data_IF_853198353015
#
_entry.id   IF_853198353015
#
_cell.length_a   1.000
_cell.length_b   1.000
_cell.length_c   1.000
_cell.angle_alpha   90.00
_cell.angle_beta   90.00
_cell.angle_gamma   90.00
#
_symmetry.space_group_name_H-M   'P 1'
#
loop_
_entity.id
_entity.type
_entity.pdbx_description
1 polymer ?
#
# COMPACT_ATOMS: atom_id res chain seq x y z
N UNK A 1 -6.21 2.28 -20.80
CA UNK A 1 -6.26 3.27 -21.01
C UNK A 1 -4.64 3.75 -21.30
N UNK A 2 -4.44 5.02 -21.56
CA UNK A 2 -3.29 5.62 -21.05
C UNK A 2 -3.53 6.80 -19.99
N UNK A 3 -2.89 6.62 -19.09
CA UNK A 3 -2.83 7.62 -17.82
C UNK A 3 -1.71 8.42 -18.21
N UNK A 4 -2.14 10.03 -17.76
CA UNK A 4 -1.38 11.25 -17.65
C UNK A 4 -0.04 11.01 -16.53
N UNK A 5 -0.63 11.02 -15.52
CA UNK A 5 0.10 11.34 -14.25
C UNK A 5 0.64 9.71 -13.28
N UNK A 6 0.08 8.63 -14.27
CA UNK A 6 0.84 7.45 -13.77
C UNK A 6 1.17 6.05 -14.82
N UNK A 7 1.55 5.66 -14.38
CA UNK A 7 2.16 4.42 -15.52
C UNK A 7 1.75 2.68 -14.73
N UNK A 8 0.76 2.06 -15.44
CA UNK A 8 0.49 0.75 -15.36
C UNK A 8 1.33 -0.04 -16.18
N UNK A 9 1.99 -1.22 -15.01
CA UNK A 9 2.52 -2.11 -15.86
C UNK A 9 1.94 -3.35 -15.57
N UNK A 10 2.12 -4.52 -16.08
CA UNK A 10 1.41 -5.44 -15.74
C UNK A 10 2.12 -6.93 -16.22
N UNK A 11 3.14 -7.58 -15.26
CA UNK A 11 3.92 -8.78 -14.91
C UNK A 11 3.45 -10.23 -14.43
N UNK A 12 2.97 -11.09 -15.30
CA UNK A 12 2.18 -11.82 -14.91
C UNK A 12 0.84 -11.76 -13.87
N UNK A 13 1.20 -12.10 -12.66
CA UNK A 13 -0.37 -11.95 -11.56
C UNK A 13 0.54 -10.44 -11.03
N UNK A 14 1.69 -9.45 -11.14
CA UNK A 14 1.71 -8.46 -10.83
C UNK A 14 1.57 -7.76 -11.33
N UNK A 15 1.12 -6.37 -10.76
CA UNK A 15 0.66 -5.24 -11.01
C UNK A 15 1.58 -4.05 -10.30
N UNK A 16 2.78 -3.23 -11.54
CA UNK A 16 2.94 -1.95 -10.62
C UNK A 16 2.46 -0.63 -11.28
N UNK A 17 2.38 0.13 -10.27
CA UNK A 17 1.58 1.38 -10.37
C UNK A 17 3.03 2.13 -9.90
N UNK A 18 3.25 3.36 -10.84
CA UNK A 18 4.17 4.34 -10.82
C UNK A 18 3.85 5.63 -10.47
N UNK A 19 3.87 6.35 -9.85
CA UNK A 19 3.31 7.89 -9.84
C UNK A 19 4.35 8.68 -10.56
N UNK A 20 3.47 8.92 -11.50
CA UNK A 20 4.42 9.82 -12.59
C UNK A 20 4.66 11.48 -12.71
N UNK A 21 5.01 11.95 -11.67
CA UNK A 21 5.20 13.34 -11.71
C UNK A 21 6.54 13.77 -11.11
N UNK A 22 7.88 13.74 -12.12
CA UNK A 22 8.92 13.47 -11.21
C UNK A 22 9.40 15.11 -10.81
N UNK A 23 8.87 15.62 -11.99
CA UNK A 23 9.04 17.39 -12.25
C UNK A 23 8.52 18.05 -10.61
N UNK A 24 7.79 17.13 -10.05
CA UNK A 24 7.39 17.80 -8.97
C UNK A 24 7.51 17.08 -7.84
N UNK A 25 8.27 16.27 -8.15
CA UNK A 25 8.48 15.46 -7.03
C UNK A 25 7.07 14.38 -6.81
N UNK A 26 6.71 13.73 -7.36
CA UNK A 26 5.50 12.91 -7.16
C UNK A 26 4.28 13.55 -6.51
N UNK A 27 4.10 14.63 -6.43
CA UNK A 27 3.28 15.66 -5.58
C UNK A 27 2.08 15.60 -6.50
N UNK A 28 0.50 15.07 -6.08
CA UNK A 28 -0.52 14.57 -6.23
C UNK A 28 -1.59 15.29 -6.29
N UNK A 29 -2.22 16.42 -7.53
CA UNK A 29 -3.26 17.08 -7.58
C UNK A 29 -4.99 16.20 -7.49
N UNK A 30 -5.97 16.96 -8.03
CA UNK A 30 -7.25 16.03 -8.01
C UNK A 30 -6.86 15.12 -8.97
N UNK A 31 -6.40 15.29 -10.53
CA UNK A 31 -7.12 14.45 -11.12
C UNK A 31 -5.88 13.19 -11.52
N UNK A 32 -4.93 13.47 -10.55
CA UNK A 32 -3.93 12.32 -10.38
C UNK A 32 -4.22 11.40 -9.42
N UNK A 33 -5.40 11.65 -8.42
CA UNK A 33 -6.50 11.25 -7.44
C UNK A 33 -7.05 9.84 -8.07
N UNK A 34 -7.91 10.47 -9.29
CA UNK A 34 -8.59 9.78 -9.85
C UNK A 34 -8.25 8.80 -10.65
N UNK A 35 -7.23 9.25 -11.56
CA UNK A 35 -6.41 8.47 -12.08
C UNK A 35 -5.80 7.24 -11.28
N UNK A 36 -5.06 6.91 -10.13
CA UNK A 36 -4.81 6.12 -9.44
C UNK A 36 -6.17 5.24 -8.93
N UNK A 37 -7.17 6.29 -8.48
CA UNK A 37 -8.45 5.33 -8.15
C UNK A 37 -8.96 4.13 -9.43
N UNK A 38 -8.98 5.23 -10.72
CA UNK A 38 -9.23 3.80 -11.95
C UNK A 38 -8.50 2.60 -11.96
N UNK A 39 -7.37 2.88 -11.86
CA UNK A 39 -6.14 1.79 -12.14
C UNK A 39 -6.64 0.98 -10.95
N UNK A 40 -6.49 1.26 -9.24
CA UNK A 40 -7.09 0.38 -8.34
C UNK A 40 -8.62 0.31 -8.72
N UNK A 41 -8.78 0.09 -9.38
CA UNK A 41 -10.39 -0.10 -9.62
C UNK A 41 -10.18 -1.47 -10.67
N UNK A 42 -9.62 -1.17 -11.84
CA UNK A 42 -9.15 -2.23 -12.47
C UNK A 42 -8.29 -3.23 -12.16
N UNK A 43 -7.40 -2.75 -11.60
CA UNK A 43 -6.46 -4.16 -10.46
C UNK A 43 -7.60 -5.07 -9.38
N UNK A 44 -8.21 -4.56 -8.85
CA UNK A 44 -9.13 -4.80 -7.71
C UNK A 44 -10.20 -5.79 -8.72
N UNK A 45 -11.27 -5.33 -9.82
CA UNK A 45 -11.45 -6.32 -10.52
C UNK A 45 -10.51 -7.21 -11.47
N UNK A 46 -9.80 -7.49 -11.72
CA UNK A 46 -9.25 -8.53 -12.53
C UNK A 46 -8.68 -9.47 -11.63
N UNK A 47 -9.16 -10.62 -12.17
CA UNK A 47 -8.81 -12.01 -11.55
C UNK A 47 -7.20 -12.70 -11.14
N UNK A 48 -6.63 -12.09 -12.85
CA UNK A 48 -5.36 -12.40 -13.03
C UNK A 48 -4.23 -11.55 -12.29
N UNK A 49 -5.06 -10.62 -11.54
CA UNK A 49 -3.88 -10.01 -10.86
C UNK A 49 -4.05 -10.13 -9.07
N UNK A 50 -2.53 -10.01 -8.99
CA UNK A 50 -2.91 -10.59 -7.35
C UNK A 50 -1.90 -9.88 -6.45
N UNK A 51 -1.25 -8.85 -6.66
CA UNK A 51 -0.14 -8.25 -5.82
C UNK A 51 -0.25 -6.87 -6.78
N UNK A 52 -0.38 -5.50 -6.01
CA UNK A 52 0.32 -4.60 -6.37
C UNK A 52 1.84 -4.06 -5.50
N UNK A 53 2.50 -3.44 -6.48
CA UNK A 53 3.70 -3.03 -6.50
C UNK A 53 3.68 -1.27 -6.76
N UNK A 54 3.44 -0.21 -5.96
CA UNK A 54 3.30 1.43 -5.60
C UNK A 54 4.85 1.78 -5.40
N UNK A 55 4.71 2.62 -6.79
CA UNK A 55 6.63 3.11 -6.59
C UNK A 55 6.28 4.91 -7.15
N UNK A 56 7.26 5.46 -7.30
CA UNK A 56 7.40 6.94 -7.77
C UNK A 56 8.49 6.46 -8.90
N UNK A 57 8.43 7.51 -10.08
CA UNK A 57 8.65 7.58 -11.14
C UNK A 57 10.41 8.99 -10.78
N UNK A 58 11.36 8.09 -11.31
CA UNK A 58 13.07 8.54 -10.95
C UNK A 58 13.31 8.22 -9.71
N UNK A 59 14.21 8.98 -9.13
CA UNK A 59 15.36 8.84 -8.10
C UNK A 59 15.26 9.68 -7.17
N UNK A 60 14.04 10.48 -7.06
CA UNK A 60 13.93 11.47 -5.80
C UNK A 60 13.32 11.15 -5.05
N UNK A 61 11.81 10.54 -5.33
CA UNK A 61 11.17 10.76 -4.25
C UNK A 61 10.32 9.81 -5.37
N UNK A 62 9.31 8.91 -4.06
CA UNK A 62 7.88 8.61 -3.97
C UNK A 62 6.64 9.24 -4.37
N UNK A 63 6.76 9.92 -3.63
CA UNK A 63 5.39 11.25 -3.41
C UNK A 63 5.73 12.37 -2.20
N UNK A 64 5.91 13.57 -2.82
CA UNK A 64 6.40 14.63 -1.66
C UNK A 64 4.08 15.22 -1.40
N UNK A 65 3.64 14.06 -1.41
CA UNK A 65 2.14 14.08 -0.89
C UNK A 65 1.24 15.58 -1.46
N UNK A 66 0.35 16.04 -1.18
CA UNK A 66 -0.56 16.77 -1.57
C UNK A 66 0.41 17.90 -2.61
N UNK A 67 -0.25 18.32 -3.90
CA UNK A 67 0.43 19.40 -5.06
C UNK A 67 0.26 21.19 -4.03
N UNK A 68 0.64 21.24 -3.16
CA UNK A 68 0.56 22.67 -2.25
C UNK A 68 0.41 23.56 -3.51
N UNK A 69 1.33 23.36 -4.24
CA UNK A 69 1.40 24.76 -5.79
C UNK A 69 0.50 24.88 -6.31
N UNK A 70 0.27 23.57 -7.31
CA UNK A 70 -1.14 23.45 -7.89
C UNK A 70 -2.69 23.80 -6.81
N UNK A 71 -2.52 23.42 -5.71
CA UNK A 71 -3.34 23.93 -4.50
C UNK A 71 -3.83 25.56 -4.61
N UNK A 72 -2.33 26.13 -4.66
CA UNK A 72 -2.13 27.85 -3.67
C UNK A 72 -2.44 28.54 -5.16
N UNK A 73 -2.40 28.11 -6.64
CA UNK A 73 -2.66 28.76 -7.55
C UNK A 73 -4.65 29.04 -7.84
N UNK A 74 -5.13 28.14 -6.93
CA UNK A 74 -6.56 27.85 -7.37
C UNK A 74 -6.92 26.48 -8.11
N UNK A 75 -6.39 26.00 -8.25
CA UNK A 75 -6.36 24.29 -8.99
C UNK A 75 -7.27 23.82 -8.30
N UNK A 76 -7.89 22.90 -9.24
CA UNK A 76 -9.19 21.86 -8.33
C UNK A 76 -8.48 21.31 -7.55
N UNK A 77 -9.44 20.89 -6.40
CA UNK A 77 -9.18 20.59 -5.06
C UNK A 77 -10.40 18.50 -5.01
N UNK A 78 -9.77 17.84 -4.57
CA UNK A 78 -10.45 16.87 -4.60
C UNK A 78 -9.81 15.01 -4.78
N UNK A 79 -10.68 14.52 -3.99
CA UNK A 79 -10.19 13.76 -4.17
C UNK A 79 -11.31 11.88 -4.27
N UNK A 80 -10.80 10.81 -4.99
CA UNK A 80 -12.02 10.12 -5.14
C UNK A 80 -12.22 9.45 -3.61
N UNK A 81 -14.06 8.73 -3.34
CA UNK A 81 -14.29 7.96 -2.36
C UNK A 81 -13.27 6.89 -1.65
N UNK A 82 -12.35 6.59 -2.66
CA UNK A 82 -10.99 5.73 -2.23
C UNK A 82 -9.94 6.41 -1.58
N UNK A 83 -10.57 7.78 -1.26
CA UNK A 83 -9.26 8.77 -0.22
C UNK A 83 -8.16 8.72 -1.16
N UNK A 84 -7.20 9.64 -0.45
CA UNK A 84 -6.35 10.42 -0.91
C UNK A 84 -5.27 9.13 -2.08
N UNK A 85 -4.89 9.44 -3.49
CA UNK A 85 -4.34 8.92 -4.16
C UNK A 85 -5.33 7.68 -4.61
N UNK A 86 -6.52 7.58 -5.08
CA UNK A 86 -7.47 6.26 -4.78
C UNK A 86 -7.05 5.45 -3.88
N UNK A 87 -6.48 5.32 -2.84
CA UNK A 87 -5.87 4.45 -1.84
C UNK A 87 -6.20 4.76 -0.33
N UNK A 88 -6.01 5.68 0.26
CA UNK A 88 -5.98 5.84 1.48
C UNK A 88 -7.22 5.43 2.23
N UNK A 89 -8.19 5.43 1.35
CA UNK A 89 -9.65 4.92 2.46
C UNK A 89 -10.19 3.53 1.65
N UNK A 90 -9.20 2.87 0.65
CA UNK A 90 -9.77 1.51 0.32
C UNK A 90 -9.73 0.58 1.46
N UNK A 91 -10.49 0.24 1.94
CA UNK A 91 -11.24 -0.53 3.19
C UNK A 91 -11.68 -1.87 2.58
N UNK A 92 -11.88 -2.01 1.21
CA UNK A 92 -12.57 -3.27 -0.15
C UNK A 92 -11.55 -3.77 -0.25
N UNK A 93 -9.91 -3.56 -0.46
CA UNK A 93 -8.86 -3.79 -1.28
C UNK A 93 -8.26 -5.05 -0.45
N UNK A 94 -8.65 -6.15 -0.66
CA UNK A 94 -8.31 -7.43 -0.15
C UNK A 94 -6.73 -7.85 -0.98
N UNK A 95 -6.70 -7.13 -2.37
CA UNK A 95 -5.50 -8.03 -2.88
C UNK A 95 -3.91 -6.98 -1.61
N UNK A 96 -2.99 -7.85 -1.78
CA UNK A 96 -1.68 -6.95 -1.24
C UNK A 96 -1.27 -6.20 -1.95
N UNK A 97 -0.86 -4.74 -1.31
CA UNK A 97 -0.31 -3.83 -2.13
C UNK A 97 1.23 -3.67 -1.14
N UNK A 98 2.26 -3.48 -1.83
CA UNK A 98 3.89 -3.21 -1.63
C UNK A 98 3.78 -1.94 -1.92
N UNK A 99 4.65 -0.85 -1.08
CA UNK A 99 5.12 0.46 -1.16
C UNK A 99 6.59 -0.31 -1.88
N UNK A 100 7.18 0.62 -2.71
CA UNK A 100 8.51 0.46 -3.14
C UNK A 100 9.02 1.44 -2.97
N UNK A 101 9.70 2.33 -1.81
CA UNK A 101 10.11 3.63 -1.70
C UNK A 101 10.97 3.87 -1.66
N UNK A 102 11.07 4.96 -3.23
CA UNK A 102 12.67 5.45 -3.95
C UNK A 102 12.96 6.42 -3.80
N UNK A 103 12.93 6.98 -2.98
CA UNK A 103 13.00 8.63 -2.25
C UNK A 103 11.91 9.00 -0.84
N UNK A 104 11.51 10.54 -1.49
CA UNK A 104 11.34 11.31 -0.23
C UNK A 104 9.33 10.75 -0.26
N UNK A 105 9.37 10.63 0.72
CA UNK A 105 7.53 10.09 0.88
C UNK A 105 7.06 10.79 1.97
N UNK A 106 6.78 12.05 1.68
CA UNK A 106 6.16 13.27 2.30
C UNK A 106 4.71 13.47 2.80
N UNK A 107 3.92 13.68 4.20
CA UNK A 107 2.66 13.72 3.80
C UNK A 107 1.68 13.14 3.16
N UNK A 108 0.78 13.28 2.17
CA UNK A 108 0.27 12.19 1.90
C UNK A 108 1.32 11.21 1.50
N UNK A 109 2.21 11.16 0.45
CA UNK A 109 3.26 10.59 -0.24
C UNK A 109 3.19 9.33 1.13
N UNK A 110 3.88 9.73 2.19
CA UNK A 110 3.97 8.41 3.75
C UNK A 110 2.93 8.20 3.90
N UNK A 111 1.09 8.57 3.28
CA UNK A 111 0.22 8.22 4.04
C UNK A 111 -0.36 7.03 2.88
N UNK A 112 0.43 7.15 1.76
CA UNK A 112 -0.12 6.07 0.41
C UNK A 112 1.45 4.78 0.85
N UNK A 113 2.17 5.04 1.25
CA UNK A 113 2.91 3.96 2.04
C UNK A 113 2.47 3.54 2.71
N UNK A 114 2.32 3.81 4.19
CA UNK A 114 0.99 3.61 4.87
C UNK A 114 0.02 2.41 4.99
N UNK A 115 -0.72 3.09 3.69
CA UNK A 115 -1.70 1.94 2.96
C UNK A 115 -1.64 0.96 2.55
N UNK A 116 0.01 0.60 2.34
CA UNK A 116 0.15 -0.51 1.79
C UNK A 116 0.23 -1.28 2.65
N UNK A 117 0.54 -2.65 2.94
CA UNK A 117 0.75 -3.34 3.95
C UNK A 117 1.83 -4.06 3.99
N UNK A 118 3.13 -3.47 2.90
CA UNK A 118 4.52 -4.28 2.96
C UNK A 118 5.50 -3.15 2.30
N UNK A 119 6.54 -2.22 2.96
CA UNK A 119 7.16 -1.00 2.90
C UNK A 119 8.56 -1.72 2.50
N UNK A 120 9.02 -1.65 1.53
CA UNK A 120 10.23 -1.50 0.64
C UNK A 120 10.76 -0.55 0.49
N UNK A 121 12.12 -0.07 0.83
CA UNK A 121 12.88 1.13 1.35
C UNK A 121 14.10 1.47 0.47
N UNK A 122 14.02 2.22 -0.19
CA UNK A 122 16.17 2.44 -0.66
C UNK A 122 16.40 3.43 0.94
N UNK A 123 17.53 2.96 0.73
CA UNK A 123 18.18 3.93 1.71
C UNK A 123 18.33 5.47 1.69
N UNK A 124 17.79 5.80 0.50
CA UNK A 124 17.99 7.44 0.68
C UNK A 124 16.80 7.25 0.61
N UNK A 125 15.55 6.92 1.05
CA UNK A 125 13.92 6.81 1.50
C UNK A 125 14.28 7.91 2.96
N UNK A 126 13.09 8.88 2.56
CA UNK A 126 12.90 10.01 3.81
C UNK A 126 11.31 10.14 4.32
N UNK A 127 11.18 9.21 6.01
CA UNK A 127 9.70 9.88 5.36
C UNK A 127 8.98 11.02 6.75
N UNK A 128 8.07 11.87 6.51
CA UNK A 128 7.26 12.66 7.47
C UNK A 128 5.96 12.77 7.60
N UNK A 129 5.53 13.01 7.81
CA UNK A 129 3.87 13.71 8.31
C UNK A 129 4.15 15.11 8.30
N UNK A 130 4.81 16.18 7.94
CA UNK A 130 4.98 17.28 7.44
C UNK A 130 3.95 18.62 8.27
N UNK A 131 2.56 17.97 8.27
CA UNK A 131 1.43 19.09 7.86
C UNK A 131 1.45 19.67 8.71
N UNK A 132 1.69 19.86 10.10
CA UNK A 132 1.86 20.75 10.97
C UNK A 132 2.52 22.04 10.82
N UNK A 133 3.58 21.82 10.13
CA UNK A 133 4.43 23.06 9.56
C UNK A 133 3.67 23.84 8.66
N UNK A 134 2.85 23.23 8.07
CA UNK A 134 2.32 24.03 6.57
C UNK A 134 0.82 24.31 7.33
N UNK A 135 0.57 24.46 8.52
CA UNK A 135 -0.74 24.37 9.50
C UNK A 135 -1.90 23.41 8.78
N UNK A 136 -1.69 22.12 8.25
CA UNK A 136 -2.13 21.18 7.94
C UNK A 136 -2.34 19.83 8.97
N UNK A 137 -2.70 18.66 8.47
CA UNK A 137 -2.85 17.42 9.73
C UNK A 137 -2.69 16.65 8.59
N UNK A 138 -2.22 15.16 8.81
CA UNK A 138 -2.19 14.24 8.36
C UNK A 138 -3.60 13.25 7.65
N UNK A 139 -4.79 14.08 7.18
CA UNK A 139 -6.07 13.28 7.32
C UNK A 139 -6.17 12.42 6.61
N UNK A 140 -5.21 12.08 5.07
CA UNK A 140 -5.44 10.57 4.29
C UNK A 140 -4.97 9.23 4.91
N UNK A 141 -5.01 9.51 6.56
CA UNK A 141 -4.91 8.16 7.40
C UNK A 141 -3.71 8.43 8.70
N UNK A 142 -2.44 8.89 8.15
CA UNK A 142 -1.42 8.73 8.76
C UNK A 142 -1.59 8.95 10.27
N UNK A 143 -2.32 9.79 10.68
CA UNK A 143 -2.47 9.82 12.17
C UNK A 143 -3.58 9.15 12.86
N UNK A 144 -4.02 7.75 11.86
CA UNK A 144 -4.17 6.76 12.62
C UNK A 144 -3.83 5.53 12.48
N UNK A 145 -2.60 5.37 11.09
CA UNK A 145 -2.53 4.54 10.80
C UNK A 145 -0.69 4.25 11.13
N UNK A 146 -0.48 5.44 11.49
CA UNK A 146 1.01 5.27 11.82
C UNK A 146 1.09 4.97 13.35
N UNK A 147 0.28 5.79 14.26
CA UNK A 147 0.35 4.75 15.85
C UNK A 147 0.14 3.46 16.05
N UNK A 148 -1.14 3.10 14.82
CA UNK A 148 -1.26 1.76 14.84
C UNK A 148 -0.23 0.81 14.73
N UNK A 149 0.90 1.13 13.81
CA UNK A 149 2.04 0.24 13.38
C UNK A 149 3.17 0.54 14.27
N UNK A 150 3.29 1.55 14.51
CA UNK A 150 4.46 1.38 15.69
C UNK A 150 4.23 2.22 16.95
N UNK A 151 3.43 2.26 17.67
CA UNK A 151 2.97 2.70 18.98
C UNK A 151 2.40 4.44 19.35
N UNK A 152 1.93 4.92 20.23
CA UNK A 152 1.36 5.63 20.21
C UNK A 152 2.41 7.04 20.17
N UNK A 153 3.35 6.53 20.96
CA UNK A 153 4.95 7.86 21.40
C UNK A 153 5.50 8.00 20.39
N UNK A 154 5.82 7.41 19.87
CA UNK A 154 6.79 7.07 18.65
C UNK A 154 5.82 7.98 17.51
N UNK A 155 5.15 8.02 17.09
CA UNK A 155 3.76 8.49 16.42
C UNK A 155 3.64 9.73 16.48
N UNK A 156 3.08 9.90 18.19
CA UNK A 156 3.27 11.12 18.30
C UNK A 156 4.04 12.40 18.17
N UNK A 157 5.41 11.92 18.06
CA UNK A 157 6.92 12.13 18.27
C UNK A 157 7.08 12.83 16.48
N UNK A 158 6.86 11.87 15.84
CA UNK A 158 6.64 11.89 14.22
C UNK A 158 5.68 13.04 13.79
N UNK A 159 4.50 12.87 14.22
CA UNK A 159 3.07 13.76 14.18
C UNK A 159 3.59 15.17 14.42
N UNK A 160 3.63 15.29 15.93
CA UNK A 160 3.55 16.71 16.05
C UNK A 160 4.29 17.40 16.08
N UNK A 161 6.00 17.01 15.40
CA UNK A 161 7.24 17.48 14.85
C UNK A 161 7.19 17.93 13.44
N UNK A 162 6.56 16.94 12.97
CA UNK A 162 6.89 17.24 11.68
C UNK A 162 8.38 16.70 10.95
N UNK A 163 8.71 15.57 11.70
CA UNK A 163 10.71 15.54 11.74
C UNK A 163 10.45 14.57 10.39
N UNK A 164 11.75 14.09 9.91
CA UNK A 164 12.10 13.48 9.28
C UNK A 164 12.64 12.14 9.82
N UNK A 165 12.30 11.19 9.12
CA UNK A 165 12.54 9.63 9.39
C UNK A 165 13.62 9.22 8.50
N UNK A 166 14.61 8.21 8.47
CA UNK A 166 15.12 7.49 7.76
C UNK A 166 14.66 6.47 6.92
N UNK A 167 15.32 5.30 6.18
CA UNK A 167 14.90 4.38 6.11
C UNK A 167 15.21 3.17 7.05
N UNK A 168 16.22 3.51 7.87
CA UNK A 168 16.77 2.59 8.78
C UNK A 168 15.94 3.17 10.44
N UNK A 169 15.71 4.23 10.43
CA UNK A 169 14.90 4.29 11.27
C UNK A 169 13.54 4.09 11.35
N UNK A 170 12.69 3.91 10.00
CA UNK A 170 11.38 3.79 9.38
C UNK A 170 11.56 2.16 10.16
N UNK A 171 12.67 1.16 9.83
CA UNK A 171 12.74 -0.24 9.81
C UNK A 171 13.10 -0.31 11.64
N UNK A 172 13.76 0.08 12.38
CA UNK A 172 13.93 0.51 13.53
C UNK A 172 12.31 0.74 14.49
N UNK A 173 11.63 1.67 13.69
CA UNK A 173 10.71 1.84 14.45
C UNK A 173 9.20 0.74 14.15
N UNK A 174 9.69 0.04 12.84
CA UNK A 174 9.06 -0.86 12.78
C UNK A 174 7.39 -0.74 11.18
N UNK A 175 7.96 0.26 10.55
CA UNK A 175 7.06 0.76 9.43
C UNK A 175 7.89 -0.05 8.51
N UNK A 176 8.68 0.24 8.00
CA UNK A 176 9.48 -0.51 7.16
C UNK A 176 9.91 -1.61 7.17
N UNK A 177 9.75 -2.95 6.10
CA UNK A 177 10.13 -4.33 5.79
C UNK A 177 11.40 -4.31 5.65
N UNK A 178 11.87 -3.61 5.17
CA UNK A 178 13.28 -3.80 4.54
C UNK A 178 13.94 -2.38 3.66
N UNK A 179 15.20 -2.68 4.15
CA UNK A 179 15.62 -1.20 3.35
C UNK A 179 16.97 -2.17 2.47
N UNK A 180 17.20 -1.41 1.45
CA UNK A 180 18.13 -2.13 0.18
C UNK A 180 18.74 -0.58 0.02
N UNK A 181 19.71 -0.78 -1.51
CA UNK A 181 20.40 0.20 -2.04
C UNK A 181 19.44 0.39 -3.39
N UNK A 182 19.36 1.66 -3.98
CA UNK A 182 18.25 2.07 -4.95
C UNK A 182 18.45 1.15 -5.91
N UNK A 183 19.21 0.41 -6.52
CA UNK A 183 19.31 0.10 -7.37
C UNK A 183 18.92 -1.59 -7.66
N UNK A 184 18.52 -1.61 -5.97
CA UNK A 184 17.81 -3.16 -5.56
C UNK A 184 16.45 -3.05 -5.39
N UNK A 185 15.83 -1.81 -5.43
CA UNK A 185 14.60 -1.42 -4.41
C UNK A 185 13.60 -2.26 -5.46
N UNK A 186 13.42 -1.90 -6.37
CA UNK A 186 12.55 -2.69 -7.52
C UNK A 186 12.84 -4.46 -7.44
N UNK A 187 13.84 -4.98 -7.54
CA UNK A 187 13.93 -6.17 -7.71
C UNK A 187 13.91 -7.00 -5.81
N UNK A 188 13.78 -5.95 -5.24
CA UNK A 188 13.20 -6.73 -3.70
C UNK A 188 12.05 -6.44 -3.61
N UNK A 189 11.28 -5.47 -4.03
CA UNK A 189 9.77 -5.15 -4.26
C UNK A 189 9.41 -6.57 -4.99
N UNK A 190 9.71 -6.66 -6.07
CA UNK A 190 9.38 -7.95 -6.80
C UNK A 190 9.11 -9.38 -6.07
N UNK A 191 10.98 -9.61 -5.43
CA UNK A 191 10.92 -11.01 -4.91
C UNK A 191 9.96 -10.86 -3.73
N UNK A 192 9.57 -10.07 -2.98
CA UNK A 192 8.63 -9.76 -1.72
C UNK A 192 6.97 -10.13 -2.48
N UNK A 193 6.54 -9.95 -3.98
CA UNK A 193 5.58 -9.99 -4.25
C UNK A 193 5.45 -11.65 -5.02
N UNK A 194 6.78 -12.18 -5.22
CA UNK A 194 6.84 -13.42 -5.91
C UNK A 194 6.50 -14.73 -4.60
N UNK A 195 7.47 -13.95 -3.78
CA UNK A 195 6.91 -14.77 -2.32
C UNK A 195 4.88 -14.95 -1.86
N UNK A 196 4.97 -13.56 -2.31
CA UNK A 196 3.09 -13.54 -2.17
C UNK A 196 2.67 -14.40 -3.15
N UNK A 197 3.07 -14.40 -4.49
CA UNK A 197 2.09 -15.37 -5.55
C UNK A 197 2.54 -16.99 -5.32
N UNK A 198 3.61 -17.41 -4.53
CA UNK A 198 3.30 -18.40 -3.94
C UNK A 198 2.30 -19.40 -3.74
N UNK A 199 1.92 -18.27 -2.96
CA UNK A 199 0.83 -18.65 -1.94
C UNK A 199 -0.92 -18.36 -2.71
N UNK A 200 -2.20 -19.29 -2.12
CA UNK A 200 -3.25 -19.10 -2.38
C UNK A 200 -3.35 -17.46 -2.91
N UNK A 201 -3.52 -16.80 -3.65
CA UNK A 201 -4.18 -15.54 -3.71
C UNK A 201 -5.52 -15.49 -2.58
N UNK A 202 -6.56 -16.37 -2.82
CA UNK A 202 -7.67 -16.58 -1.90
C UNK A 202 -7.13 -17.03 -0.46
N UNK A 203 -6.56 -17.41 0.07
CA UNK A 203 -5.74 -17.63 1.59
C UNK A 203 -5.67 -16.05 1.29
N UNK A 204 -4.26 -15.30 0.99
CA UNK A 204 -3.92 -13.80 1.42
C UNK A 204 -4.95 -13.14 1.73
N UNK A 205 -5.61 -12.94 0.56
CA UNK A 205 -6.77 -11.82 0.68
C UNK A 205 -7.84 -12.23 1.96
N UNK A 206 -8.15 -13.77 2.72
CA UNK A 206 -9.15 -13.86 3.58
C UNK A 206 -8.05 -13.69 4.72
N UNK A 207 -7.06 -13.42 5.16
CA UNK A 207 -5.77 -13.40 5.45
C UNK A 207 -5.86 -11.53 6.39
N UNK A 208 -5.41 -10.87 4.97
CA UNK A 208 -5.01 -9.44 4.51
C UNK A 208 -6.83 -8.53 5.48
N UNK A 209 -7.93 -9.42 5.04
CA UNK A 209 -9.61 -8.95 5.60
C UNK A 209 -9.78 -9.16 6.76
N UNK A 210 -8.82 -10.15 7.30
CA UNK A 210 -9.22 -10.85 8.67
C UNK A 210 -8.21 -10.16 9.39
N UNK A 211 -7.07 -9.86 9.29
CA UNK A 211 -6.12 -9.04 9.93
C UNK A 211 -6.46 -7.67 10.17
N UNK A 212 -6.93 -7.16 9.24
CA UNK A 212 -7.70 -5.57 9.21
C UNK A 212 -8.89 -5.72 10.03
N UNK A 213 -9.87 -6.09 9.73
CA UNK A 213 -10.63 -5.76 10.49
C UNK A 213 -10.77 -6.65 11.70
N UNK A 214 -10.17 -7.50 11.98
CA UNK A 214 -9.66 -7.83 13.91
C UNK A 214 -8.91 -6.64 14.25
N UNK A 215 -7.78 -5.96 13.62
CA UNK A 215 -7.76 -5.24 14.72
C UNK A 215 -8.80 -3.85 15.00
N UNK A 216 -10.37 -4.05 14.57
CA UNK A 216 -10.86 -2.80 14.34
C UNK A 216 -12.27 -3.71 15.31
N UNK A 217 -12.02 -4.75 15.95
CA UNK A 217 -12.83 -5.24 17.32
C UNK A 217 -12.37 -4.80 18.16
N UNK A 218 -13.63 -4.89 19.13
CA UNK A 218 -13.35 -5.03 20.78
C UNK A 218 -12.03 -5.83 21.18
N UNK A 219 -12.04 -6.69 20.82
CA UNK A 219 -11.22 -8.17 21.61
C UNK A 219 -10.85 -9.11 20.54
N UNK A 220 -9.62 -9.90 21.09
CA UNK A 220 -9.31 -10.94 20.40
C UNK A 220 -10.52 -11.86 19.87
N UNK A 221 -11.03 -11.93 21.31
CA UNK A 221 -11.87 -13.00 21.06
C UNK A 221 -13.14 -12.78 20.48
N UNK A 222 -13.36 -11.18 19.97
CA UNK A 222 -14.65 -10.83 19.04
C UNK A 222 -14.06 -11.00 17.83
N UNK A 223 -12.88 -10.89 17.44
CA UNK A 223 -11.99 -11.07 16.32
C UNK A 223 -12.35 -12.44 15.56
N UNK A 224 -11.42 -13.38 16.30
CA UNK A 224 -11.46 -14.92 16.43
C UNK A 224 -12.47 -15.04 16.20
N UNK A 225 -14.28 -15.24 17.01
CA UNK A 225 -15.67 -15.69 16.65
C UNK A 225 -15.93 -14.98 15.58
N UNK A 226 -15.95 -13.57 15.38
CA UNK A 226 -16.36 -13.12 14.43
C UNK A 226 -15.55 -13.43 12.57
N UNK A 227 -14.36 -13.68 12.67
CA UNK A 227 -13.68 -13.78 11.74
C UNK A 227 -13.83 -14.68 9.83
N UNK A 228 -15.19 -15.64 10.46
CA UNK A 228 -15.50 -16.40 9.86
C UNK A 228 -17.10 -16.31 9.03
N UNK A 229 -17.08 -14.57 9.28
CA UNK A 229 -18.32 -13.64 8.64
C UNK A 229 -17.51 -12.90 7.63
N UNK A 230 -16.52 -13.10 7.21
CA UNK A 230 -15.79 -11.80 6.49
C UNK A 230 -15.69 -12.49 5.05
N UNK A 231 -16.01 -11.52 3.98
CA UNK A 231 -16.29 -11.73 3.03
C UNK A 231 -15.17 -12.79 1.94
N UNK A 232 -14.20 -12.04 2.57
CA UNK A 232 -12.94 -13.22 1.67
C UNK A 232 -12.44 -14.54 2.07
N UNK A 233 -12.80 -14.06 3.91
CA UNK A 233 -12.78 -15.72 4.20
C UNK A 233 -13.91 -16.74 3.94
N UNK A 234 -14.89 -16.16 3.95
CA UNK A 234 -16.17 -17.09 3.08
C UNK A 234 -15.86 -17.42 1.76
N UNK A 235 -15.23 -16.24 0.99
CA UNK A 235 -14.90 -16.95 -0.28
C UNK A 235 -13.32 -17.96 -0.39
N UNK A 236 -12.51 -17.86 0.40
CA UNK A 236 -11.69 -18.89 0.49
C UNK A 236 -12.24 -20.13 0.64
N UNK A 237 -12.84 -20.19 1.53
CA UNK A 237 -13.46 -21.82 1.86
C UNK A 237 -14.22 -22.16 0.67
N UNK A 238 -14.75 -21.42 -0.23
CA UNK A 238 -15.12 -22.07 -1.34
C UNK A 238 -14.62 -22.05 -2.75
N UNK A 239 -13.13 -21.76 -3.25
CA UNK A 239 -12.45 -21.49 -3.95
C UNK A 239 -11.80 -23.09 -4.15
N UNK A 240 -11.22 -22.86 -5.09
CA UNK A 240 -10.72 -23.97 -6.05
C UNK A 240 -9.36 -24.13 -5.33
N UNK A 241 -8.63 -22.91 -4.70
CA UNK A 241 -7.34 -22.96 -4.21
C UNK A 241 -7.76 -23.82 -3.28
N UNK A 242 -8.39 -23.70 -2.34
CA UNK A 242 -8.98 -24.47 -0.94
C UNK A 242 -9.04 -25.77 -0.99
N UNK A 243 -9.42 -26.66 -2.17
CA UNK A 243 -8.86 -27.59 -2.44
C UNK A 243 -7.36 -28.17 -2.71
N UNK A 244 -7.19 -27.31 -4.03
CA UNK A 244 -6.00 -27.41 -4.67
C UNK A 244 -4.44 -27.98 -3.60
N UNK A 245 -4.45 -26.84 -2.13
CA UNK A 245 -3.51 -26.76 -1.39
C UNK A 245 -2.92 -28.02 -0.69
N UNK A 246 -4.39 -28.42 -0.13
CA UNK A 246 -3.97 -30.09 0.72
C UNK A 246 -3.99 -31.14 -0.50
N UNK A 247 -4.36 -30.61 -1.34
CA UNK A 247 -4.24 -31.92 -2.76
C UNK A 247 -2.64 -32.12 -3.25
N UNK A 248 -2.04 -30.83 -3.32
CA UNK A 248 -0.81 -30.84 -3.96
C UNK A 248 0.59 -30.53 -2.84
N UNK A 249 -0.02 -30.89 -1.53
CA UNK A 249 1.32 -31.34 -0.27
C UNK A 249 0.99 -32.48 -0.24
N UNK A 250 -0.46 -33.12 0.10
CA UNK A 250 -0.17 -34.79 -0.22
C UNK A 250 0.30 -35.51 -1.22
N UNK A 251 0.33 -34.80 -2.45
CA UNK A 251 0.81 -35.21 -3.61
C UNK A 251 2.32 -34.89 -3.43
N UNK A 252 2.57 -34.28 -2.97
CA UNK A 252 4.67 -33.66 -3.10
C UNK A 252 4.67 -33.34 -4.21
N UNK A 253 3.71 -32.00 -4.59
CA UNK A 253 3.83 -30.96 -5.91
C UNK A 253 3.66 -29.94 -5.64
N UNK A 254 4.26 -28.90 -6.25
CA UNK A 254 3.61 -27.64 -6.05
C UNK A 254 2.27 -27.13 -6.55
N UNK A 255 1.47 -26.17 -5.81
CA UNK A 255 -0.06 -26.53 -5.74
C UNK A 255 -0.32 -25.17 -7.35
N UNK A 256 -0.93 -25.38 -7.67
CA UNK A 256 -1.28 -24.95 -8.78
C UNK A 256 -2.85 -23.45 -8.87
N UNK A 257 -2.27 -22.88 -7.86
CA UNK A 257 -3.45 -21.72 -7.42
C UNK A 257 -4.44 -20.72 -9.02
N UNK A 258 -5.41 -20.52 -8.69
CA UNK A 258 -6.21 -20.32 -9.54
C UNK A 258 -7.02 -18.41 -9.48
N UNK A 259 -6.72 -18.77 -7.81
CA UNK A 259 -7.35 -17.50 -7.14
C UNK A 259 -9.01 -16.82 -7.25
N UNK A 260 -9.42 -18.28 -7.34
CA UNK A 260 -10.67 -18.41 -7.74
C UNK A 260 -11.47 -19.42 -6.89
#
# INVERSE_FOLDING_TARGET
MAYEYIQVERDGPITTFTINRPDVMNALHSDAHFEMAEAFDAFAADPGQWVGIVTGAGERAFSAGNDLKHQAMGGKMGSPPSGFAGLTSRFDLNKPLIAAVNGVAMGGGFEIALACDIIIASDKAVFALPEPRVGLAALAGGMHRLPRQIGLKRAMGMILTGRRVSAEEGQALGFVNEVVAPADLMSAARRWADLICECSPMSIRASKEAVIKGLDEPSLEAAINGQMKYDAVAAMFRSADFVEGPMAFAMKRKPEWKGA
#
